data_IF_416854274746
#
_entry.id   IF_416854274746
#
_cell.length_a   1.000
_cell.length_b   1.000
_cell.length_c   1.000
_cell.angle_alpha   90.00
_cell.angle_beta   90.00
_cell.angle_gamma   90.00
#
_symmetry.space_group_name_H-M   'P 1'
#
loop_
_entity.id
_entity.type
_entity.pdbx_description
1 polymer ?
#
# COMPACT_ATOMS: atom_id res chain seq x y z
N UNK A 1 2.60 -21.35 -1.95
CA UNK A 1 2.62 -19.79 -2.33
C UNK A 1 1.61 -18.87 -3.03
N UNK A 2 1.14 -18.23 -1.96
CA UNK A 2 -0.14 -17.38 -2.68
C UNK A 2 0.29 -16.27 -3.62
N UNK A 3 -0.53 -16.14 -4.90
CA UNK A 3 -0.35 -15.50 -6.06
C UNK A 3 0.23 -14.25 -5.60
N UNK A 4 0.99 -13.56 -6.30
CA UNK A 4 1.96 -12.25 -6.04
C UNK A 4 1.29 -11.23 -7.04
N UNK A 5 0.23 -10.17 -7.10
CA UNK A 5 0.27 -9.40 -8.38
C UNK A 5 1.36 -7.74 -8.08
N UNK A 6 1.80 -7.23 -8.92
CA UNK A 6 2.17 -6.03 -8.39
C UNK A 6 1.44 -5.37 -9.61
N UNK A 7 1.10 -3.77 -9.10
CA UNK A 7 1.01 -2.92 -9.90
C UNK A 7 1.60 -1.65 -9.70
N UNK A 8 2.58 -1.23 -11.17
CA UNK A 8 2.94 -0.34 -11.04
C UNK A 8 2.84 0.98 -12.38
N UNK A 9 3.08 2.32 -12.34
CA UNK A 9 2.49 2.92 -13.28
C UNK A 9 3.31 4.31 -12.97
N UNK A 10 3.34 5.26 -13.78
CA UNK A 10 3.56 6.67 -13.24
C UNK A 10 2.85 7.15 -12.68
N UNK A 11 2.58 8.21 -11.41
CA UNK A 11 2.47 9.01 -10.69
C UNK A 11 1.20 9.56 -11.24
N UNK A 12 -0.31 9.23 -10.79
CA UNK A 12 -1.36 9.96 -11.07
C UNK A 12 -2.13 8.79 -12.25
N UNK A 13 -1.30 7.92 -12.83
CA UNK A 13 -1.80 6.78 -13.73
C UNK A 13 -3.31 5.88 -13.22
N UNK A 14 -4.13 6.34 -12.09
CA UNK A 14 -4.81 5.57 -11.52
C UNK A 14 -4.75 4.39 -10.72
N UNK A 15 -3.51 4.02 -10.39
CA UNK A 15 -3.22 2.60 -9.79
C UNK A 15 -4.22 2.58 -8.25
N UNK A 16 -4.43 3.36 -7.57
CA UNK A 16 -5.50 3.63 -6.52
C UNK A 16 -6.70 3.54 -6.53
N UNK A 17 -6.88 3.98 -7.84
CA UNK A 17 -8.33 3.79 -8.63
C UNK A 17 -8.64 2.45 -8.69
N UNK A 18 -7.63 1.75 -9.70
CA UNK A 18 -7.99 0.43 -9.99
C UNK A 18 -7.66 -0.79 -9.40
N UNK A 19 -7.05 -0.39 -7.79
CA UNK A 19 -7.48 -1.12 -6.88
C UNK A 19 -8.78 -1.21 -5.91
N UNK A 20 -8.82 0.17 -6.03
CA UNK A 20 -10.60 0.24 -5.27
C UNK A 20 -11.47 0.06 -6.03
N UNK A 21 -11.12 -0.18 -7.00
CA UNK A 21 -12.44 -0.77 -7.94
C UNK A 21 -12.00 -2.42 -7.64
N UNK A 22 -11.15 -3.17 -8.31
CA UNK A 22 -10.55 -4.50 -7.98
C UNK A 22 -11.24 -4.80 -6.02
N UNK A 23 -10.72 -4.27 -5.62
CA UNK A 23 -11.48 -4.69 -4.07
C UNK A 23 -13.20 -4.42 -3.91
N UNK A 24 -13.58 -3.78 -4.65
CA UNK A 24 -15.16 -3.63 -4.76
C UNK A 24 -15.78 -4.65 -5.79
N UNK A 25 -15.10 -5.11 -6.34
CA UNK A 25 -15.65 -6.08 -7.74
C UNK A 25 -15.24 -7.29 -7.19
N UNK A 26 -14.51 -7.74 -6.47
CA UNK A 26 -13.91 -9.06 -6.56
C UNK A 26 -15.14 -10.04 -5.51
N UNK A 27 -15.61 -9.26 -4.39
CA UNK A 27 -16.61 -9.90 -3.39
C UNK A 27 -15.85 -11.41 -2.57
N UNK A 28 -14.43 -10.88 -2.48
CA UNK A 28 -14.10 -11.69 -1.19
C UNK A 28 -13.36 -10.42 -0.17
N UNK A 29 -13.49 -11.08 1.38
CA UNK A 29 -12.98 -10.38 2.23
C UNK A 29 -11.40 -9.96 1.92
N UNK A 30 -11.02 -8.81 1.71
CA UNK A 30 -9.65 -8.08 1.87
C UNK A 30 -9.24 -7.37 2.61
N UNK A 31 -8.38 -7.14 3.24
CA UNK A 31 -7.74 -6.80 4.41
C UNK A 31 -5.99 -5.91 3.95
N UNK A 32 -5.26 -5.68 4.59
CA UNK A 32 -4.11 -4.41 4.50
C UNK A 32 -4.58 -3.76 4.29
N UNK A 33 -3.96 -2.37 3.41
CA UNK A 33 -4.23 -0.72 3.74
C UNK A 33 -4.23 -0.43 1.92
N UNK A 34 -4.67 1.06 1.89
CA UNK A 34 -4.97 1.93 1.24
C UNK A 34 -3.94 3.50 1.98
N UNK A 35 -3.60 3.97 0.70
CA UNK A 35 -2.94 5.16 1.20
C UNK A 35 -3.44 6.88 0.64
N UNK A 36 -5.16 6.94 0.63
CA UNK A 36 -5.93 8.04 -0.40
C UNK A 36 -4.83 9.46 0.06
N UNK A 37 -4.77 10.15 -0.92
CA UNK A 37 -4.50 11.29 -0.91
C UNK A 37 -5.47 12.60 -0.06
N UNK A 38 -4.50 13.52 0.58
CA UNK A 38 -5.11 14.51 1.26
C UNK A 38 -5.01 15.82 0.61
N UNK A 39 -5.85 15.85 -0.38
CA UNK A 39 -6.04 17.58 -1.08
C UNK A 39 -7.01 18.22 -0.37
N UNK A 40 -6.70 19.42 -0.44
CA UNK A 40 -7.72 20.45 -0.62
C UNK A 40 -7.57 21.40 -1.72
N UNK A 41 -6.87 22.99 -1.83
CA UNK A 41 -6.05 23.07 -3.26
C UNK A 41 -4.91 22.16 -4.03
N UNK A 42 -4.42 22.05 -3.32
CA UNK A 42 -2.99 21.40 -3.76
C UNK A 42 -3.07 19.87 -2.67
N UNK A 43 -2.21 18.90 -2.87
CA UNK A 43 -1.96 17.74 -2.68
C UNK A 43 -1.25 18.07 -1.02
N UNK A 44 -1.45 17.98 -0.24
CA UNK A 44 -1.56 17.82 1.23
C UNK A 44 -0.66 16.94 2.18
N UNK A 45 -1.09 15.86 1.95
CA UNK A 45 -0.20 14.77 2.68
C UNK A 45 -1.12 13.56 1.90
N UNK A 46 -1.07 12.07 2.39
CA UNK A 46 -1.71 11.06 2.50
C UNK A 46 -2.17 10.02 3.70
N UNK A 47 -3.25 9.68 3.73
CA UNK A 47 -3.73 9.04 4.99
C UNK A 47 -3.07 7.73 4.80
N UNK A 48 -3.32 6.75 5.81
CA UNK A 48 -3.43 5.52 6.07
C UNK A 48 -4.83 5.01 6.12
N UNK A 49 -5.07 3.50 5.50
CA UNK A 49 -6.52 3.47 5.76
C UNK A 49 -6.20 1.59 6.27
N UNK A 50 -7.01 1.07 7.65
CA UNK A 50 -6.72 -0.13 7.56
C UNK A 50 -8.37 -0.81 6.80
N UNK A 51 -8.35 -1.18 5.53
CA UNK A 51 -9.46 -1.76 4.68
C UNK A 51 -10.12 -2.44 5.94
N UNK A 52 -9.46 -3.33 6.12
CA UNK A 52 -10.79 -4.55 7.10
C UNK A 52 -11.94 -3.91 8.36
N UNK A 53 -10.90 -2.98 9.08
CA UNK A 53 -11.67 -2.53 10.09
C UNK A 53 -11.97 -0.58 9.48
N UNK A 54 -11.51 -0.19 8.85
CA UNK A 54 -11.60 1.24 8.91
C UNK A 54 -11.02 2.17 8.81
N UNK A 55 -10.08 1.61 10.18
CA UNK A 55 -9.03 2.62 10.95
C UNK A 55 -8.56 3.44 9.72
N UNK A 56 -8.40 4.56 10.31
CA UNK A 56 -7.67 5.60 9.67
C UNK A 56 -6.88 6.23 10.66
N UNK A 57 -5.39 6.55 9.62
CA UNK A 57 -4.67 7.67 10.52
C UNK A 57 -4.05 8.67 9.50
N UNK A 58 -2.85 9.30 9.61
CA UNK A 58 -1.60 10.10 8.86
C UNK A 58 -0.85 9.97 8.61
N UNK A 59 -0.10 9.18 6.97
CA UNK A 59 0.94 8.73 7.11
C UNK A 59 1.62 9.49 6.64
N UNK A 60 1.22 10.61 5.87
CA UNK A 60 2.23 11.93 5.99
C UNK A 60 1.38 13.21 5.02
N UNK A 61 2.40 14.40 5.98
CA UNK A 61 1.70 15.58 5.37
C UNK A 61 3.25 16.56 5.28
N UNK A 62 2.71 17.62 5.03
CA UNK A 62 3.38 18.79 4.47
C UNK A 62 3.94 19.36 5.90
N UNK A 63 3.47 19.65 6.83
CA UNK A 63 3.19 19.90 8.18
C UNK A 63 4.05 19.03 9.45
N UNK A 64 3.84 17.99 9.14
CA UNK A 64 4.85 16.57 9.99
C UNK A 64 6.31 17.35 9.87
N UNK A 65 6.80 16.86 11.32
CA UNK A 65 8.26 16.86 11.74
C UNK A 65 8.68 15.15 11.48
N UNK A 66 8.43 14.02 11.15
CA UNK A 66 8.85 12.87 10.67
C UNK A 66 9.83 12.97 9.21
N UNK A 67 10.63 11.85 9.32
CA UNK A 67 11.56 11.47 8.34
C UNK A 67 10.97 12.28 7.23
N UNK A 68 11.69 13.00 6.10
CA UNK A 68 10.78 13.80 4.81
C UNK A 68 11.26 13.12 3.63
N UNK A 69 10.60 12.53 2.43
CA UNK A 69 10.34 12.51 1.62
C UNK A 69 9.96 13.67 0.94
N UNK A 70 10.69 14.17 -0.09
CA UNK A 70 10.02 15.72 -0.77
C UNK A 70 9.87 16.59 0.20
N UNK A 71 9.04 17.46 -0.41
CA UNK A 71 7.79 18.15 1.25
C UNK A 71 7.70 17.77 2.22
N UNK A 72 7.32 16.40 2.14
CA UNK A 72 6.10 15.48 3.49
C UNK A 72 7.15 14.64 4.35
N UNK A 73 6.26 15.21 5.60
CA UNK A 73 6.94 14.41 6.65
C UNK A 73 6.15 13.34 6.98
N UNK A 74 6.89 12.29 7.45
CA UNK A 74 6.13 10.68 7.38
C UNK A 74 5.79 10.66 8.78
N UNK A 75 4.73 10.05 9.13
CA UNK A 75 4.18 10.02 10.68
C UNK A 75 4.12 8.10 10.74
N UNK A 76 5.54 8.25 11.29
CA UNK A 76 5.82 6.62 11.28
C UNK A 76 5.32 5.98 12.40
N UNK A 77 4.60 6.84 13.50
CA UNK A 77 3.34 6.30 14.74
C UNK A 77 2.49 5.60 13.61
N UNK A 78 1.74 6.25 13.20
CA UNK A 78 0.66 5.76 12.36
C UNK A 78 0.71 4.75 11.36
N UNK A 79 1.70 4.53 10.46
CA UNK A 79 2.33 3.83 9.39
C UNK A 79 2.42 1.96 10.43
N UNK A 80 3.18 2.77 11.64
CA UNK A 80 3.20 1.42 12.29
C UNK A 80 2.07 1.01 13.21
N UNK A 81 1.47 1.96 13.20
CA UNK A 81 0.02 1.47 14.46
C UNK A 81 -1.53 1.19 13.48
N UNK A 82 -1.01 1.60 12.54
CA UNK A 82 -2.32 1.35 11.80
C UNK A 82 -1.85 0.24 10.50
N UNK A 83 -0.53 0.94 9.75
CA UNK A 83 -0.15 -0.10 8.83
C UNK A 83 0.31 -1.06 8.75
N UNK A 84 1.11 -1.17 9.82
CA UNK A 84 1.91 -2.44 10.15
C UNK A 84 0.66 -3.34 10.48
N UNK A 85 0.18 -2.96 11.45
CA UNK A 85 -0.33 -3.65 12.38
C UNK A 85 -2.06 -4.47 11.25
N UNK A 86 -2.56 -3.86 10.40
CA UNK A 86 -2.87 -3.73 9.53
C UNK A 86 -2.94 -5.29 8.60
N UNK A 87 -1.71 -5.24 8.42
CA UNK A 87 -0.86 -5.85 7.34
C UNK A 87 -0.62 -7.62 8.16
N UNK A 88 -0.22 -7.57 9.15
CA UNK A 88 -0.26 -8.40 10.48
C UNK A 88 -1.03 -9.10 10.39
N UNK A 89 -2.74 -8.32 10.53
CA UNK A 89 -3.18 -9.23 10.88
C UNK A 89 -4.32 -9.63 9.71
N UNK A 90 -3.97 -9.19 8.55
CA UNK A 90 -4.23 -9.75 7.22
C UNK A 90 -3.82 -10.78 7.02
N UNK A 91 -1.96 -10.99 6.86
CA UNK A 91 -1.47 -12.11 7.17
C UNK A 91 -2.11 -13.62 7.76
N UNK A 92 -2.62 -13.50 9.30
CA UNK A 92 -2.93 -14.15 9.98
C UNK A 92 -4.38 -14.65 9.96
N UNK A 93 -5.14 -13.48 9.79
CA UNK A 93 -7.15 -13.89 9.39
C UNK A 93 -7.26 -14.67 8.15
N UNK A 94 -7.18 -16.56 8.36
CA UNK A 94 -7.69 -16.87 7.16
C UNK A 94 -9.14 -16.47 6.72
N UNK A 95 -9.76 -15.83 7.15
CA UNK A 95 -11.01 -15.33 6.19
C UNK A 95 -10.06 -14.33 5.37
N UNK A 96 -9.22 -13.71 5.36
CA UNK A 96 -8.46 -12.68 4.68
C UNK A 96 -8.58 -13.06 3.27
N UNK A 97 -9.27 -13.29 2.58
CA UNK A 97 -8.59 -14.15 0.74
C UNK A 97 -7.62 -13.27 0.13
N UNK A 98 -7.64 -12.24 0.61
CA UNK A 98 -6.64 -11.00 -0.72
C UNK A 98 -5.92 -9.93 0.48
N UNK A 99 -4.54 -9.79 0.42
CA UNK A 99 -4.00 -8.74 0.86
C UNK A 99 -3.34 -7.74 0.03
N UNK A 100 -4.20 -6.55 0.17
CA UNK A 100 -3.79 -5.45 -0.25
C UNK A 100 -2.70 -4.24 0.13
N UNK A 101 -1.98 -3.81 -0.44
CA UNK A 101 -0.88 -2.71 0.13
C UNK A 101 -0.70 -1.60 -0.98
N UNK A 102 -1.67 -0.50 -0.77
CA UNK A 102 -1.14 0.28 -2.16
C UNK A 102 -0.83 2.11 -0.94
N UNK A 103 0.42 1.82 -1.02
CA UNK A 103 1.46 1.46 -2.13
C UNK A 103 2.90 1.14 -1.33
N UNK A 104 3.82 0.46 -2.05
CA UNK A 104 5.10 0.27 -1.36
C UNK A 104 6.14 1.63 -1.79
N UNK A 105 6.23 2.24 -1.48
CA UNK A 105 7.09 3.65 -1.85
C UNK A 105 8.05 3.74 -1.16
N UNK A 106 8.80 5.11 -1.28
CA UNK A 106 9.62 5.38 -0.01
C UNK A 106 8.91 5.93 1.09
N UNK A 107 8.13 6.42 0.59
CA UNK A 107 6.98 6.56 2.12
C UNK A 107 7.01 6.02 3.48
N UNK A 108 6.58 4.68 2.88
CA UNK A 108 6.57 3.82 3.97
C UNK A 108 7.76 3.03 4.17
N UNK A 109 8.76 2.39 3.59
CA UNK A 109 10.11 2.16 3.65
C UNK A 109 10.74 2.45 4.31
N UNK A 110 10.67 4.04 5.03
CA UNK A 110 11.19 4.50 6.06
C UNK A 110 11.34 3.55 7.55
N UNK A 111 9.88 2.99 7.99
CA UNK A 111 9.97 1.89 8.94
C UNK A 111 10.45 0.76 8.32
N UNK A 112 11.43 0.08 9.49
CA UNK A 112 11.87 -0.86 9.76
C UNK A 112 10.99 -2.25 9.56
N UNK A 113 9.91 -1.85 10.87
CA UNK A 113 8.82 -3.00 11.00
C UNK A 113 7.87 -3.05 9.42
N UNK A 114 7.71 -1.55 8.59
CA UNK A 114 6.71 -1.59 7.85
C UNK A 114 7.71 -2.70 6.60
N UNK A 115 9.20 -2.49 6.36
CA UNK A 115 10.00 -3.32 5.31
C UNK A 115 9.55 -4.85 5.69
N UNK A 116 9.63 -5.20 7.04
CA UNK A 116 9.40 -6.79 7.74
C UNK A 116 8.46 -7.14 7.16
N UNK A 117 7.24 -6.37 7.80
CA UNK A 117 5.77 -6.69 7.84
C UNK A 117 5.54 -7.00 5.63
N UNK A 118 6.09 -6.14 4.91
CA UNK A 118 6.08 -6.43 3.68
C UNK A 118 6.77 -7.68 3.26
N UNK A 119 7.79 -8.04 3.88
CA UNK A 119 8.44 -9.04 3.39
C UNK A 119 7.88 -10.45 3.62
N UNK A 120 7.21 -10.14 4.69
CA UNK A 120 6.46 -11.23 5.55
C UNK A 120 5.29 -11.40 4.86
N UNK A 121 4.36 -10.40 4.11
CA UNK A 121 3.24 -10.96 3.48
C UNK A 121 3.80 -11.49 2.05
N UNK A 122 4.64 -11.21 1.50
CA UNK A 122 5.46 -11.50 0.04
C UNK A 122 5.58 -13.11 0.35
N UNK A 123 6.27 -13.80 1.79
CA UNK A 123 6.51 -14.90 1.61
C UNK A 123 5.72 -15.56 2.28
N UNK A 124 4.44 -15.17 2.36
CA UNK A 124 3.01 -15.86 2.89
C UNK A 124 2.17 -16.43 2.42
N UNK A 125 1.18 -17.43 2.56
CA UNK A 125 0.10 -18.15 1.46
C UNK A 125 -0.89 -17.11 1.15
N UNK A 126 -0.89 -15.83 1.83
CA UNK A 126 -1.67 -14.84 0.96
C UNK A 126 -1.99 -14.61 -0.53
N UNK A 127 -2.83 -14.59 -1.28
CA UNK A 127 -2.75 -13.96 -2.55
C UNK A 127 -2.65 -12.17 -2.30
N UNK A 128 -1.83 -11.77 -3.11
CA UNK A 128 -1.69 -9.68 -2.60
C UNK A 128 -1.63 -9.60 -3.75
N UNK A 129 -1.94 -8.19 -3.79
CA UNK A 129 -2.16 -7.17 -5.14
C UNK A 129 -1.56 -6.04 -4.17
N UNK A 130 -0.29 -5.65 -4.71
CA UNK A 130 0.65 -4.83 -3.94
C UNK A 130 1.21 -3.58 -5.55
N UNK A 131 0.61 -2.01 -5.12
CA UNK A 131 1.14 -1.13 -5.76
C UNK A 131 2.78 -0.92 -5.37
N UNK A 132 3.52 -1.08 -6.53
CA UNK A 132 5.25 -0.54 -6.52
C UNK A 132 5.32 0.81 -7.00
N UNK A 133 5.92 1.52 -6.19
CA UNK A 133 6.61 2.58 -6.72
C UNK A 133 7.44 2.13 -8.07
N UNK A 134 7.60 3.14 -8.92
CA UNK A 134 8.72 2.68 -10.14
C UNK A 134 10.14 2.29 -9.64
N UNK A 135 10.79 2.93 -8.95
CA UNK A 135 11.94 2.60 -8.46
C UNK A 135 12.39 1.22 -7.45
N UNK A 136 10.82 0.72 -7.04
CA UNK A 136 11.47 -0.34 -6.58
C UNK A 136 11.04 -2.08 -7.16
N UNK A 137 10.55 -2.23 -8.72
CA UNK A 137 10.13 -2.57 -9.91
C UNK A 137 11.34 -3.77 -9.62
N UNK A 138 12.97 -3.24 -9.78
CA UNK A 138 13.52 -4.46 -9.92
C UNK A 138 13.64 -4.93 -8.35
N UNK A 139 13.48 -4.63 -7.59
CA UNK A 139 13.48 -5.26 -6.38
C UNK A 139 12.78 -6.68 -6.09
N UNK A 140 11.38 -6.02 -6.56
CA UNK A 140 10.43 -7.13 -6.34
C UNK A 140 9.28 -7.94 -7.76
N UNK A 141 9.67 -7.42 -8.55
CA UNK A 141 9.59 -7.88 -10.01
C UNK A 141 9.51 -9.43 -10.20
N UNK A 142 10.45 -10.15 -9.47
CA UNK A 142 10.63 -11.44 -9.78
C UNK A 142 10.01 -12.28 -8.71
N UNK A 143 9.12 -11.33 -7.63
CA UNK A 143 8.63 -11.93 -6.70
C UNK A 143 6.76 -12.43 -7.32
N UNK A 144 6.35 -11.80 -8.33
CA UNK A 144 5.28 -12.29 -8.77
C UNK A 144 4.94 -11.76 -9.94
N UNK A 145 3.46 -11.64 -10.39
CA UNK A 145 3.08 -11.05 -11.37
C UNK A 145 3.82 -9.61 -11.47
N UNK A 146 4.22 -8.96 -12.63
CA UNK A 146 4.36 -7.33 -12.07
C UNK A 146 2.99 -6.89 -13.96
N UNK A 147 2.41 -6.01 -13.50
CA UNK A 147 1.42 -5.11 -14.32
C UNK A 147 1.96 -3.69 -14.43
N UNK A 148 2.43 -2.79 -15.83
CA UNK A 148 2.15 -1.27 -15.81
C UNK A 148 0.74 -1.04 -16.51
N UNK A 149 0.33 0.11 -15.54
CA UNK A 149 -0.71 0.80 -15.50
C UNK A 149 -0.01 2.30 -16.39
N UNK A 150 -0.77 2.46 -17.65
CA UNK A 150 -0.70 3.29 -18.87
C UNK A 150 -2.30 4.05 -19.21
N UNK A 151 -2.08 4.83 -19.52
CA UNK A 151 -3.07 5.38 -20.02
C UNK A 151 -4.07 4.21 -20.80
N UNK A 152 -3.30 3.82 -21.87
CA UNK A 152 -4.27 2.89 -22.60
C UNK A 152 -4.69 1.92 -22.17
N UNK A 153 -4.17 1.31 -21.00
CA UNK A 153 -5.15 0.23 -20.31
C UNK A 153 -5.16 0.71 -19.08
N UNK A 154 -5.65 1.75 -18.58
CA UNK A 154 -6.92 2.06 -17.07
C UNK A 154 -8.12 2.13 -17.17
#
# INVERSE_FOLDING_TARGET
MGKKIFITGLPGSGKSSLVMEIIRELGVKVGGIVTPEIRDHDRMGFKIVDIASGRTGILSRVDFSGPRIGKYGVNVKDLEDIGVKAIERSINDPEIKLLVIDEIGAMEMVSEKFCSVVNRALNSEKDCLMVLHRNLVNKYKNMGILFFLDRKNR
#
